data_IF_743193974774
#
_entry.id   IF_743193974774
#
_cell.length_a   1.000
_cell.length_b   1.000
_cell.length_c   1.000
_cell.angle_alpha   90.00
_cell.angle_beta   90.00
_cell.angle_gamma   90.00
#
_symmetry.space_group_name_H-M   'P 1'
#
loop_
_entity.id
_entity.type
_entity.pdbx_description
1 polymer ?
#
# COMPACT_ATOMS: atom_id res chain seq x y z
N UNK A 1 -0.08 20.28 -7.40
CA UNK A 1 0.37 18.84 -6.73
C UNK A 1 1.04 18.53 -7.40
N UNK A 2 2.28 17.66 -7.25
CA UNK A 2 3.41 16.75 -7.69
C UNK A 2 3.17 15.81 -8.72
N UNK A 3 3.47 15.36 -9.76
CA UNK A 3 2.92 14.54 -10.88
C UNK A 3 3.09 13.22 -10.05
N UNK A 4 2.30 12.07 -9.81
CA UNK A 4 2.20 10.84 -9.44
C UNK A 4 3.68 9.70 -9.96
N UNK A 5 4.46 9.82 -9.06
CA UNK A 5 5.27 8.93 -9.65
C UNK A 5 4.69 7.26 -10.39
N UNK A 6 5.35 7.15 -11.17
CA UNK A 6 4.77 5.67 -11.29
C UNK A 6 6.08 4.67 -11.18
N UNK A 7 5.51 2.84 -11.83
CA UNK A 7 6.65 2.25 -11.47
C UNK A 7 8.40 2.50 -12.57
N UNK A 8 7.73 2.90 -13.58
CA UNK A 8 8.92 3.69 -14.20
C UNK A 8 9.87 4.89 -13.87
N UNK A 9 9.39 5.65 -13.19
CA UNK A 9 10.23 6.56 -12.37
C UNK A 9 10.64 6.24 -11.19
N UNK A 10 10.43 5.31 -10.40
CA UNK A 10 10.78 4.45 -9.47
C UNK A 10 12.38 3.63 -9.48
N UNK A 11 12.38 2.89 -11.00
CA UNK A 11 13.55 2.28 -11.69
C UNK A 11 14.28 3.21 -12.50
N UNK A 12 14.08 4.51 -12.45
CA UNK A 12 14.96 5.51 -13.28
C UNK A 12 15.93 6.36 -11.78
N UNK A 13 14.87 6.23 -10.87
CA UNK A 13 15.41 6.45 -9.89
C UNK A 13 16.41 6.05 -9.02
N UNK A 14 16.24 4.57 -9.31
CA UNK A 14 17.32 3.62 -8.79
C UNK A 14 18.61 3.55 -10.33
N UNK A 15 18.18 3.77 -11.41
CA UNK A 15 19.46 3.64 -12.45
C UNK A 15 20.17 5.12 -12.24
N UNK A 16 19.55 6.45 -11.83
CA UNK A 16 20.37 7.19 -11.44
C UNK A 16 21.17 7.54 -10.05
N UNK A 17 20.64 6.76 -8.91
CA UNK A 17 21.56 6.64 -7.80
C UNK A 17 20.34 7.27 -7.07
N UNK A 18 19.28 8.27 -7.29
CA UNK A 18 18.16 8.43 -6.30
C UNK A 18 17.96 7.83 -5.44
N UNK A 19 18.02 8.29 -4.11
CA UNK A 19 17.22 6.96 -2.88
C UNK A 19 15.33 7.22 -3.21
N UNK A 20 15.18 6.08 -3.21
CA UNK A 20 13.41 6.17 -2.98
C UNK A 20 13.23 6.56 -1.24
N UNK A 21 12.41 7.04 -1.23
CA UNK A 21 11.67 6.93 0.26
C UNK A 21 10.48 6.24 0.59
N UNK A 22 9.54 5.18 1.86
CA UNK A 22 8.46 5.32 1.75
C UNK A 22 8.65 4.91 3.20
N UNK A 23 7.15 5.25 3.57
CA UNK A 23 6.48 4.92 4.64
C UNK A 23 5.13 3.82 4.70
N UNK A 24 5.10 3.36 6.22
CA UNK A 24 3.56 2.34 6.13
C UNK A 24 2.27 3.65 6.50
N UNK A 25 1.57 3.88 6.20
CA UNK A 25 0.40 4.77 6.46
C UNK A 25 -0.90 3.70 6.62
N UNK A 26 -1.86 3.87 7.22
CA UNK A 26 -3.25 2.86 7.72
C UNK A 26 -4.22 3.94 6.96
N UNK A 27 -4.31 5.61 7.21
CA UNK A 27 -5.68 6.19 7.60
C UNK A 27 -5.25 7.51 6.53
N UNK A 28 -6.45 8.30 6.49
CA UNK A 28 -6.46 9.56 5.93
C UNK A 28 -5.40 10.47 6.35
N UNK A 29 -5.70 11.02 7.81
CA UNK A 29 -4.18 12.07 8.34
C UNK A 29 -3.08 11.93 8.05
N UNK A 30 -2.75 10.61 8.14
CA UNK A 30 -1.21 10.11 7.87
C UNK A 30 -0.50 9.83 6.82
N UNK A 31 -1.39 9.59 5.66
CA UNK A 31 -1.51 9.13 4.46
C UNK A 31 -1.52 10.91 3.95
N UNK A 32 -2.14 11.79 4.17
CA UNK A 32 -1.74 13.42 3.96
C UNK A 32 -0.66 14.22 4.45
N UNK A 33 -0.31 14.01 5.19
CA UNK A 33 1.35 13.77 5.65
C UNK A 33 2.22 13.54 4.99
N UNK A 34 2.37 12.05 4.93
CA UNK A 34 3.11 11.56 4.14
C UNK A 34 3.34 11.96 2.70
N UNK A 35 2.17 12.54 2.11
CA UNK A 35 2.17 12.30 0.98
C UNK A 35 2.67 14.38 0.85
N UNK A 36 2.39 14.90 1.66
CA UNK A 36 2.53 16.68 1.77
C UNK A 36 4.28 16.59 2.07
N UNK A 37 4.62 15.62 2.73
CA UNK A 37 6.43 15.23 3.24
C UNK A 37 7.01 14.84 2.05
N UNK A 38 6.53 14.60 0.86
CA UNK A 38 6.68 14.33 -0.51
C UNK A 38 7.71 12.44 -0.58
N UNK A 39 6.85 11.85 0.06
CA UNK A 39 7.03 10.19 0.31
C UNK A 39 6.94 9.55 -0.83
N UNK A 40 8.18 8.83 -1.45
CA UNK A 40 7.74 8.57 -3.17
C UNK A 40 7.05 7.39 -3.35
N UNK A 41 7.01 6.77 -2.31
CA UNK A 41 5.16 5.63 -2.14
C UNK A 41 5.24 5.45 -0.39
N UNK A 42 3.58 4.83 -0.11
CA UNK A 42 3.30 4.49 0.69
C UNK A 42 2.55 3.24 0.92
N UNK A 43 3.25 2.20 1.67
CA UNK A 43 3.04 1.04 1.86
C UNK A 43 1.70 0.99 3.00
N UNK A 44 0.88 0.23 2.96
CA UNK A 44 -0.40 -0.21 3.43
C UNK A 44 -0.06 -1.59 4.25
N UNK A 45 0.78 -1.89 4.70
CA UNK A 45 0.99 -2.90 5.33
C UNK A 45 -0.28 -4.00 6.43
N UNK A 46 0.39 -5.41 6.12
CA UNK A 46 -0.28 -6.14 6.99
C UNK A 46 -0.02 -5.63 8.61
N UNK A 47 0.92 -4.98 8.63
CA UNK A 47 1.64 -4.36 10.38
C UNK A 47 0.57 -3.72 10.74
N UNK A 48 -0.73 -3.09 10.09
CA UNK A 48 -2.02 -2.75 10.25
C UNK A 48 -2.26 -3.36 11.58
N UNK A 49 -2.01 -4.83 11.74
CA UNK A 49 -3.10 -5.70 12.58
C UNK A 49 -1.95 -5.33 13.85
N UNK A 50 -0.96 -5.04 13.91
CA UNK A 50 -0.39 -4.56 15.22
C UNK A 50 -0.71 -3.09 15.65
N UNK A 51 -0.40 -2.72 15.16
CA UNK A 51 0.08 -0.78 15.20
C UNK A 51 -1.62 -0.26 14.99
N UNK A 52 -2.46 -0.60 14.54
CA UNK A 52 -4.30 -0.08 14.38
C UNK A 52 -4.80 -0.74 15.21
N UNK A 53 -4.78 -1.89 14.73
CA UNK A 53 -6.25 -2.65 15.41
C UNK A 53 -5.61 -3.97 16.93
N UNK A 54 -4.36 -3.76 16.70
CA UNK A 54 -3.76 -4.35 18.20
C UNK A 54 -4.28 -5.92 18.28
N UNK A 55 -3.78 -6.57 17.63
CA UNK A 55 -4.01 -7.57 17.24
C UNK A 55 -2.34 -8.30 17.83
N UNK A 56 -2.32 -9.85 17.85
CA UNK A 56 -1.03 -10.03 18.96
C UNK A 56 0.38 -10.12 17.75
N UNK A 57 0.01 -10.11 16.25
CA UNK A 57 0.75 -10.23 14.89
C UNK A 57 -0.33 -10.08 13.89
N UNK A 58 0.36 -10.36 12.54
CA UNK A 58 -0.42 -10.23 11.52
C UNK A 58 -1.10 -11.28 10.69
N UNK A 59 -0.90 -12.50 11.24
CA UNK A 59 -1.48 -13.53 10.92
C UNK A 59 -3.42 -13.53 11.11
N UNK A 60 -3.44 -12.49 12.13
CA UNK A 60 -5.22 -12.08 11.69
C UNK A 60 -5.76 -10.72 10.68
N UNK A 61 -5.14 -10.69 10.34
CA UNK A 61 -5.61 -9.28 9.19
C UNK A 61 -6.14 -10.22 8.37
N UNK A 62 -7.44 -9.37 7.72
CA UNK A 62 -8.70 -10.03 6.67
C UNK A 62 -7.84 -9.26 5.45
N UNK A 63 -8.59 -9.57 4.14
CA UNK A 63 -8.36 -8.69 2.80
C UNK A 63 -8.94 -7.35 3.25
N UNK A 64 -10.20 -7.46 4.08
CA UNK A 64 -11.19 -6.37 4.43
C UNK A 64 -10.44 -5.30 5.17
N UNK A 65 -9.67 -5.51 5.83
CA UNK A 65 -9.04 -4.98 7.19
C UNK A 65 -8.11 -4.30 5.37
N UNK A 66 -7.11 -4.71 5.23
CA UNK A 66 -6.45 -4.13 4.11
C UNK A 66 -7.18 -3.04 3.22
N UNK A 67 -8.09 -3.52 2.53
CA UNK A 67 -8.54 -2.35 1.62
C UNK A 67 -9.43 -1.74 2.39
N UNK A 68 -9.69 -2.14 3.57
CA UNK A 68 -10.34 -0.36 3.70
C UNK A 68 -9.28 0.58 4.72
N UNK A 69 -8.46 -0.08 5.05
CA UNK A 69 -7.28 1.01 5.16
C UNK A 69 -6.59 1.17 3.99
N UNK A 70 -6.20 0.96 2.89
CA UNK A 70 -5.70 0.89 1.13
C UNK A 70 -6.94 2.47 1.05
N UNK A 71 -8.49 1.97 1.05
CA UNK A 71 -9.10 3.17 0.56
C UNK A 71 -9.07 4.34 0.93
N UNK A 72 -9.02 4.28 2.17
CA UNK A 72 -8.47 5.50 3.74
C UNK A 72 -7.40 6.45 3.21
N UNK A 73 -6.38 5.25 2.84
CA UNK A 73 -4.60 6.02 2.36
C UNK A 73 -4.52 6.34 1.27
N UNK A 74 -4.97 6.07 0.12
CA UNK A 74 -5.48 6.50 -1.41
C UNK A 74 -6.13 7.67 -1.27
N UNK A 75 -7.40 8.09 -0.34
CA UNK A 75 -7.95 9.31 -0.26
C UNK A 75 -7.08 10.67 0.04
N UNK A 76 -6.50 9.35 1.25
CA UNK A 76 -5.36 10.88 2.02
C UNK A 76 -3.94 10.88 0.94
N UNK A 77 -3.90 10.72 -0.30
CA UNK A 77 -2.57 10.43 -0.82
C UNK A 77 -2.66 10.20 -2.59
N UNK A 78 -3.53 11.19 -2.68
CA UNK A 78 -4.04 10.67 -4.70
C UNK A 78 -3.09 10.48 -5.09
N UNK A 79 -1.86 11.43 -5.28
CA UNK A 79 -1.00 11.53 -5.91
C UNK A 79 0.72 10.74 -5.32
N UNK A 80 0.33 9.94 -4.47
CA UNK A 80 1.69 9.11 -4.23
C UNK A 80 1.52 7.60 -4.67
N UNK A 81 2.85 7.18 -4.61
CA UNK A 81 2.34 5.78 -5.52
C UNK A 81 2.08 5.02 -3.93
N UNK A 82 0.63 3.66 -3.99
CA UNK A 82 0.54 3.37 -2.98
C UNK A 82 0.67 1.59 -3.47
N UNK A 83 1.15 1.08 -1.86
CA UNK A 83 1.28 -0.64 -2.03
C UNK A 83 -0.05 -0.99 -1.30
N UNK A 84 -0.84 -1.94 -1.30
CA UNK A 84 -1.39 -2.45 -0.94
C UNK A 84 -0.93 -3.89 -0.56
N UNK A 85 -0.74 -4.51 0.97
CA UNK A 85 -0.08 -5.21 1.30
C UNK A 85 -1.36 -6.81 1.58
N UNK A 86 -0.94 -7.91 0.71
CA UNK A 86 -1.37 -9.27 0.75
C UNK A 86 -1.58 -10.10 1.82
N UNK A 87 -2.59 -10.00 3.14
CA UNK A 87 -2.46 -10.26 4.45
C UNK A 87 -2.19 -12.10 4.52
N UNK A 88 -1.88 -12.62 5.09
CA UNK A 88 -1.44 -14.19 5.25
C UNK A 88 -2.81 -14.85 5.02
N UNK A 89 -2.06 -15.93 3.68
CA UNK A 89 -3.19 -16.97 3.35
C UNK A 89 -3.84 -16.24 2.39
N UNK A 90 -3.90 -15.13 1.73
CA UNK A 90 -4.55 -14.32 0.79
C UNK A 90 -3.49 -14.69 0.03
N UNK A 91 -2.60 -15.38 -1.13
CA UNK A 91 -2.38 -15.35 -1.95
C UNK A 91 -1.45 -16.56 -1.96
N UNK A 92 -1.44 -17.45 -1.21
CA UNK A 92 -0.56 -18.60 -0.96
C UNK A 92 -1.40 -19.72 -1.60
N UNK A 93 -2.22 -19.42 -1.48
CA UNK A 93 -3.19 -20.93 -1.82
C UNK A 93 -2.92 -21.42 -3.22
N UNK A 94 -2.91 -20.23 -4.04
CA UNK A 94 -2.95 -20.25 -6.01
C UNK A 94 -2.75 -18.76 -6.61
N UNK A 95 -1.89 -18.73 -7.43
CA UNK A 95 -2.13 -17.91 -8.51
C UNK A 95 -3.05 -17.25 -8.65
N UNK A 96 -4.02 -18.00 -9.02
CA UNK A 96 -5.76 -17.71 -9.08
C UNK A 96 -5.79 -16.64 -8.02
N UNK A 97 -5.96 -17.21 -6.40
CA UNK A 97 -6.42 -16.49 -6.16
C UNK A 97 -5.60 -15.63 -5.66
N UNK A 98 -4.43 -15.00 -5.54
CA UNK A 98 -3.29 -14.35 -5.60
C UNK A 98 -3.86 -12.99 -6.72
N UNK A 99 -4.28 -13.60 -7.69
CA UNK A 99 -4.27 -12.29 -8.90
C UNK A 99 -6.12 -11.62 -8.78
N UNK A 100 -6.81 -12.59 -8.11
CA UNK A 100 -8.23 -12.08 -7.66
C UNK A 100 -7.99 -11.37 -6.39
N UNK A 101 -7.04 -11.51 -5.11
CA UNK A 101 -6.95 -10.83 -4.32
C UNK A 101 -6.26 -9.76 -4.75
N UNK A 102 -5.08 -9.64 -5.60
CA UNK A 102 -4.98 -8.56 -5.99
C UNK A 102 -5.37 -7.09 -6.33
N UNK A 103 -6.17 -8.19 -7.53
CA UNK A 103 -7.51 -7.49 -8.43
C UNK A 103 -8.43 -5.99 -7.35
N UNK A 104 -8.94 -6.71 -6.20
CA UNK A 104 -9.57 -6.34 -5.18
C UNK A 104 -8.65 -4.89 -4.74
N UNK A 105 -7.36 -4.63 -4.94
CA UNK A 105 -6.43 -3.91 -4.56
C UNK A 105 -6.62 -2.45 -5.17
N UNK A 106 -6.74 -2.95 -6.79
CA UNK A 106 -6.61 -2.09 -7.91
C UNK A 106 -8.29 -1.41 -8.02
N UNK A 107 -8.98 -2.67 -7.81
CA UNK A 107 -10.45 -2.06 -8.31
C UNK A 107 -11.43 -1.02 -6.86
N UNK A 108 -11.22 -1.90 -5.73
CA UNK A 108 -11.76 -1.46 -4.35
C UNK A 108 -11.02 -0.29 -3.95
N UNK A 109 -9.91 -0.01 -4.06
CA UNK A 109 -8.65 1.02 -3.28
C UNK A 109 -8.16 2.04 -4.10
N UNK A 110 -7.95 1.66 -5.73
CA UNK A 110 -7.42 2.32 -6.43
C UNK A 110 -5.57 2.07 -5.83
N UNK A 111 -5.39 0.88 -6.01
CA UNK A 111 -3.73 0.80 -5.30
C UNK A 111 -2.85 0.88 -6.68
N UNK A 112 -1.87 1.22 -6.74
CA UNK A 112 -0.77 0.90 -7.82
C UNK A 112 -0.25 -0.08 -7.72
N UNK A 113 0.17 -1.01 -6.44
CA UNK A 113 1.02 -2.33 -6.88
C UNK A 113 0.76 -2.99 -5.51
N UNK A 114 0.54 -4.28 -5.68
CA UNK A 114 0.77 -5.26 -4.10
C UNK A 114 1.72 -5.69 -4.04
N UNK A 115 2.07 -6.02 -2.24
CA UNK A 115 3.12 -6.62 -1.60
C UNK A 115 2.66 -8.18 -1.51
N UNK A 116 3.46 -9.12 -1.65
CA UNK A 116 3.11 -10.42 -1.85
C UNK A 116 4.54 -11.08 -0.99
#
# INVERSE_FOLDING_TARGET
>A
MGKKKGRLDLVQMKQSGEKAAWITAYDYPTATFAEAAGMDMILVGDSLGMVVLGYPGTVPVTMDDCIRHSQAVRRGAPNTFCIGDLPFLSYQVSDEEAVKNAGRFLKEADMDAVKL
#
